data_IF_138050381957
#
_entry.id   IF_138050381957
#
_cell.length_a   1.000
_cell.length_b   1.000
_cell.length_c   1.000
_cell.angle_alpha   90.00
_cell.angle_beta   90.00
_cell.angle_gamma   90.00
#
_symmetry.space_group_name_H-M   'P 1'
#
loop_
_entity.id
_entity.type
_entity.pdbx_description
1 polymer ?
#
# COMPACT_ATOMS: atom_id res chain seq x y z
N UNK A 1 -2.58 16.88 17.74
CA UNK A 1 -1.38 16.39 17.92
C UNK A 1 -1.20 15.28 16.90
N UNK A 2 -1.12 15.13 15.94
CA UNK A 2 -1.41 14.19 15.04
C UNK A 2 0.09 14.05 13.77
N UNK A 3 0.94 13.34 14.41
CA UNK A 3 2.36 13.08 13.32
C UNK A 3 2.47 11.49 13.06
N UNK A 4 1.97 11.69 11.79
CA UNK A 4 2.34 10.79 10.51
C UNK A 4 3.06 9.30 10.76
N UNK A 5 2.39 8.46 10.75
CA UNK A 5 3.04 7.44 10.72
C UNK A 5 3.35 6.79 9.86
N UNK A 6 4.99 6.74 9.23
CA UNK A 6 5.59 6.52 8.02
C UNK A 6 5.91 4.90 7.84
N UNK A 7 4.78 4.04 7.36
CA UNK A 7 5.24 2.79 6.81
C UNK A 7 6.33 2.73 5.60
N UNK A 8 7.77 2.91 5.98
CA UNK A 8 8.58 3.16 4.99
C UNK A 8 8.97 1.90 4.73
N UNK A 9 8.47 1.40 3.27
CA UNK A 9 9.56 0.98 1.90
C UNK A 9 10.53 1.14 1.78
N UNK A 10 12.00 0.79 2.06
CA UNK A 10 12.65 1.05 1.41
C UNK A 10 13.28 1.47 0.16
N UNK A 11 13.11 3.01 -0.13
CA UNK A 11 13.88 3.36 -1.44
C UNK A 11 14.23 4.74 -1.41
N UNK A 12 15.19 5.54 -1.28
CA UNK A 12 16.34 6.98 -1.50
C UNK A 12 15.87 7.74 -1.78
N UNK A 13 15.30 8.51 -1.38
CA UNK A 13 15.50 10.11 -1.86
C UNK A 13 14.72 11.29 -1.23
N UNK A 14 15.39 11.73 0.02
CA UNK A 14 15.02 13.33 0.54
C UNK A 14 14.63 14.10 -0.84
N UNK A 15 13.62 14.71 -0.53
CA UNK A 15 13.05 15.95 -0.63
C UNK A 15 12.12 17.06 0.09
N UNK A 16 12.51 18.00 0.20
CA UNK A 16 12.10 19.43 1.42
C UNK A 16 10.85 19.74 0.89
N UNK A 17 9.98 20.27 2.22
CA UNK A 17 8.53 20.12 2.74
C UNK A 17 8.02 21.56 1.27
N UNK A 18 6.95 21.35 0.76
CA UNK A 18 6.46 22.99 0.19
C UNK A 18 5.14 22.58 0.41
N UNK A 19 4.56 23.69 0.55
CA UNK A 19 3.39 24.42 1.14
C UNK A 19 1.61 23.70 0.31
N UNK A 20 0.81 23.51 0.95
CA UNK A 20 -0.22 23.64 0.78
C UNK A 20 -1.06 24.05 -0.65
N UNK A 21 -1.72 23.45 -1.26
CA UNK A 21 -2.89 23.44 -1.90
C UNK A 21 -4.50 22.74 -2.19
N UNK A 22 -5.88 23.35 -2.54
CA UNK A 22 -6.96 22.83 -1.84
C UNK A 22 -7.25 21.95 -2.34
N UNK A 23 -8.48 21.56 -1.49
CA UNK A 23 -9.39 20.30 -1.47
C UNK A 23 -10.04 20.48 -2.82
N UNK A 24 -10.31 19.67 -3.92
CA UNK A 24 -10.82 19.08 -4.40
C UNK A 24 -11.20 17.34 -4.50
N UNK A 25 -12.89 17.08 -4.32
CA UNK A 25 -13.01 15.47 -4.27
C UNK A 25 -12.20 14.66 -5.10
N UNK A 26 -11.72 13.52 -4.15
CA UNK A 26 -11.04 12.28 -4.80
C UNK A 26 -12.30 11.96 -6.28
N UNK A 27 -11.57 11.24 -7.71
CA UNK A 27 -12.15 11.08 -8.17
C UNK A 27 -13.01 9.23 -8.34
N UNK A 28 -13.95 9.20 -8.44
CA UNK A 28 -13.92 7.71 -8.13
C UNK A 28 -13.15 6.93 -9.13
N UNK A 29 -12.89 5.62 -8.74
CA UNK A 29 -12.10 5.11 -9.88
C UNK A 29 -13.36 4.23 -10.14
N UNK A 30 -12.94 4.68 -11.77
CA UNK A 30 -14.44 3.77 -12.52
C UNK A 30 -13.81 2.22 -12.83
N UNK A 31 -14.91 1.23 -12.36
CA UNK A 31 -15.16 0.03 -12.57
C UNK A 31 -14.11 -0.54 -13.55
N UNK A 32 -13.31 -1.60 -13.74
CA UNK A 32 -12.76 -1.74 -15.24
C UNK A 32 -14.26 -2.05 -16.09
N UNK A 33 -14.21 -1.52 -16.83
CA UNK A 33 -14.56 -2.07 -18.10
C UNK A 33 -14.88 -3.40 -18.77
N UNK A 34 -16.01 -4.31 -18.79
CA UNK A 34 -15.74 -5.70 -19.07
C UNK A 34 -15.19 -5.56 -20.38
N UNK A 35 -14.21 -6.73 -20.76
CA UNK A 35 -13.28 -6.48 -22.46
C UNK A 35 -12.26 -5.67 -22.62
N UNK A 36 -11.72 -5.59 -21.67
CA UNK A 36 -10.08 -4.90 -22.35
C UNK A 36 -9.51 -6.36 -22.63
N UNK A 37 -9.58 -7.20 -23.71
CA UNK A 37 -8.54 -7.80 -23.95
C UNK A 37 -7.38 -7.66 -23.98
N UNK A 38 -6.47 -8.57 -23.13
CA UNK A 38 -4.87 -8.46 -23.00
C UNK A 38 -4.49 -8.52 -24.39
N UNK A 39 -3.63 -7.35 -24.62
CA UNK A 39 -3.21 -7.65 -26.30
C UNK A 39 -1.82 -8.78 -26.35
N UNK A 40 -1.96 -9.78 -27.17
CA UNK A 40 -0.40 -10.61 -27.46
C UNK A 40 0.62 -10.04 -27.14
N UNK A 41 1.17 -8.99 -27.59
CA UNK A 41 2.42 -8.35 -27.01
C UNK A 41 2.35 -7.77 -25.38
N UNK A 42 1.35 -7.75 -24.59
CA UNK A 42 1.23 -8.22 -23.17
C UNK A 42 1.96 -9.12 -22.53
N UNK A 43 1.70 -10.21 -23.15
CA UNK A 43 1.91 -11.27 -22.78
C UNK A 43 3.36 -12.50 -23.16
N UNK A 44 3.84 -11.52 -24.27
CA UNK A 44 5.46 -12.00 -24.36
C UNK A 44 6.57 -11.16 -23.58
N UNK A 45 6.99 -12.28 -22.84
CA UNK A 45 8.15 -12.06 -22.04
C UNK A 45 9.68 -11.78 -22.37
N UNK A 46 9.40 -11.50 -23.28
CA UNK A 46 10.55 -11.30 -24.34
C UNK A 46 10.18 -9.71 -24.20
N UNK A 47 9.28 -9.34 -24.53
CA UNK A 47 8.79 -7.49 -24.92
C UNK A 47 9.94 -6.82 -23.92
N UNK A 48 10.90 -5.95 -23.91
CA UNK A 48 11.44 -4.91 -23.36
C UNK A 48 10.51 -3.56 -23.17
N UNK A 49 10.08 -3.47 -21.79
CA UNK A 49 10.17 -2.84 -20.98
C UNK A 49 8.69 -2.47 -21.48
N UNK A 50 7.29 -3.12 -22.03
CA UNK A 50 5.82 -2.39 -21.75
C UNK A 50 5.68 -1.55 -20.12
N UNK A 51 6.94 -1.68 -19.06
CA UNK A 51 6.62 -0.92 -17.90
C UNK A 51 7.14 -0.13 -17.90
N UNK A 52 8.08 0.44 -18.48
CA UNK A 52 9.16 1.71 -17.84
C UNK A 52 8.73 3.10 -18.48
N UNK A 53 8.49 3.00 -19.46
CA UNK A 53 7.38 4.17 -20.18
C UNK A 53 6.66 4.83 -19.10
N UNK A 54 5.63 3.74 -18.41
CA UNK A 54 4.41 4.76 -17.73
C UNK A 54 4.77 4.85 -16.03
N UNK A 55 5.77 4.17 -15.79
CA UNK A 55 6.51 4.55 -14.58
C UNK A 55 7.07 5.79 -14.17
N UNK A 56 7.72 5.78 -15.57
CA UNK A 56 8.09 7.31 -15.65
C UNK A 56 7.31 8.71 -15.18
N UNK A 57 6.37 8.23 -15.33
CA UNK A 57 5.04 9.81 -15.84
C UNK A 57 4.20 9.52 -14.83
N UNK A 58 4.06 8.24 -13.74
CA UNK A 58 3.38 7.76 -12.69
C UNK A 58 3.69 8.70 -11.49
N UNK A 59 2.39 9.41 -11.06
CA UNK A 59 1.97 10.62 -10.09
C UNK A 59 2.01 9.48 -9.13
N UNK A 60 2.68 9.77 -8.07
CA UNK A 60 2.92 9.01 -6.78
C UNK A 60 1.41 9.47 -6.09
N UNK A 61 0.28 8.64 -5.76
CA UNK A 61 -0.80 8.58 -4.76
C UNK A 61 -0.62 9.72 -3.64
N UNK A 62 -0.96 10.89 -3.30
CA UNK A 62 -0.91 11.71 -1.79
C UNK A 62 -2.15 11.36 -0.70
N UNK A 63 -1.70 11.26 0.42
CA UNK A 63 -2.15 11.65 1.25
C UNK A 63 -2.44 12.65 2.53
N UNK A 64 -3.51 12.82 3.06
CA UNK A 64 -3.22 14.28 4.16
C UNK A 64 -3.02 13.40 6.02
N UNK A 65 -3.08 11.84 5.97
CA UNK A 65 -3.52 11.53 7.28
C UNK A 65 -3.22 10.22 7.20
N UNK A 66 -3.09 9.18 6.13
CA UNK A 66 -2.67 8.15 6.49
C UNK A 66 -2.54 7.77 4.83
N UNK A 67 -2.02 6.47 4.88
CA UNK A 67 -1.85 5.48 3.23
C UNK A 67 -1.82 4.11 4.09
N UNK A 68 -2.28 3.31 2.96
CA UNK A 68 -2.34 1.53 3.31
C UNK A 68 -1.87 1.47 1.47
N UNK A 69 -0.89 0.45 1.71
CA UNK A 69 -0.35 -0.31 0.51
C UNK A 69 -0.25 -1.60 0.67
N UNK A 70 -1.05 -2.54 0.14
CA UNK A 70 -1.16 -3.87 -0.28
C UNK A 70 -0.94 -4.67 -1.60
N UNK A 71 -0.65 -5.66 -1.48
CA UNK A 71 -0.67 -6.22 -3.20
C UNK A 71 -1.83 -6.88 -3.78
N UNK A 72 -3.47 -6.75 -2.69
CA UNK A 72 -4.82 -7.26 -3.19
C UNK A 72 -5.70 -5.51 -2.36
N UNK A 73 -6.43 -5.31 -3.11
CA UNK A 73 -7.13 -4.13 -3.40
C UNK A 73 -8.21 -4.34 -1.92
N UNK A 74 -9.00 -5.30 -1.50
CA UNK A 74 -9.73 -5.29 -0.73
C UNK A 74 -8.71 -5.59 0.89
N UNK A 75 -7.94 -6.04 0.85
CA UNK A 75 -6.81 -5.74 1.69
C UNK A 75 -6.66 -4.18 2.30
N UNK A 76 -6.02 -3.91 1.29
CA UNK A 76 -6.02 -2.50 1.72
C UNK A 76 -7.38 -1.37 1.45
N UNK A 77 -8.32 -1.78 1.42
CA UNK A 77 -9.53 -1.01 2.01
C UNK A 77 -9.98 -1.29 2.96
N UNK A 78 -9.84 -2.77 3.43
CA UNK A 78 -10.07 -3.25 5.15
C UNK A 78 -8.94 -2.35 5.98
N UNK A 79 -7.66 -1.82 5.66
CA UNK A 79 -6.86 -1.18 6.35
C UNK A 79 -7.11 0.16 6.07
N UNK A 80 -7.55 0.65 4.90
CA UNK A 80 -8.41 2.16 4.94
C UNK A 80 -9.58 2.42 6.13
N UNK A 81 -10.30 1.18 6.38
CA UNK A 81 -11.06 1.04 7.40
C UNK A 81 -11.41 1.24 8.52
N UNK A 82 -10.34 0.35 8.77
CA UNK A 82 -9.81 0.49 10.45
C UNK A 82 -9.15 2.06 10.81
N UNK A 83 -8.08 2.40 9.88
CA UNK A 83 -7.38 3.87 10.25
C UNK A 83 -8.51 4.79 10.40
N UNK A 84 -9.66 4.47 9.37
CA UNK A 84 -11.09 5.69 8.84
C UNK A 84 -11.82 5.53 10.95
N UNK A 85 -11.83 4.59 11.17
CA UNK A 85 -12.43 3.99 12.22
C UNK A 85 -11.58 4.41 13.91
N UNK A 86 -10.43 5.51 13.32
CA UNK A 86 -9.39 5.57 14.53
C UNK A 86 -8.65 4.71 15.22
N UNK A 87 -8.44 3.48 14.16
CA UNK A 87 -7.14 2.28 14.67
C UNK A 87 -5.93 3.28 14.23
N UNK A 88 -4.73 2.61 14.81
CA UNK A 88 -3.40 2.83 14.39
C UNK A 88 -3.30 2.45 13.26
N UNK A 89 -1.54 2.49 12.92
CA UNK A 89 -1.15 1.93 11.69
C UNK A 89 -0.72 -0.03 11.91
N UNK A 90 -0.42 0.03 13.46
CA UNK A 90 -0.19 -1.74 13.82
C UNK A 90 -1.76 -1.94 13.62
N UNK A 91 -2.61 -1.59 14.10
CA UNK A 91 -4.17 -2.27 14.30
C UNK A 91 -4.69 -2.48 12.42
N UNK A 92 -4.45 -1.78 11.86
CA UNK A 92 -4.67 -1.47 10.10
C UNK A 92 -3.57 -2.55 9.85
N UNK A 93 -2.42 -2.65 10.43
CA UNK A 93 -1.22 -3.48 9.84
C UNK A 93 -1.76 -5.25 9.57
N UNK A 94 -2.64 -5.57 11.01
CA UNK A 94 -2.96 -6.66 11.78
C UNK A 94 -4.44 -6.80 11.00
N UNK A 95 -4.90 -6.14 10.84
CA UNK A 95 -6.23 -6.37 9.69
C UNK A 95 -5.86 -6.49 7.96
N UNK A 96 -5.09 -5.60 7.86
CA UNK A 96 -4.72 -6.01 6.32
C UNK A 96 -3.88 -7.82 6.42
N UNK A 97 -3.17 -8.18 7.35
CA UNK A 97 -2.59 -9.38 7.48
C UNK A 97 -3.59 -10.08 7.24
N UNK A 98 -4.96 -10.31 8.32
CA UNK A 98 -5.92 -11.20 8.30
C UNK A 98 -6.46 -11.33 6.88
N UNK A 99 -6.93 -10.17 6.44
CA UNK A 99 -7.19 -9.71 5.20
C UNK A 99 -7.01 -10.37 3.76
N UNK A 100 -5.71 -10.44 4.00
CA UNK A 100 -4.82 -11.19 2.89
C UNK A 100 -4.65 -12.61 3.15
N UNK A 101 -4.77 -13.35 3.86
CA UNK A 101 -4.89 -14.41 4.19
C UNK A 101 -6.25 -14.98 3.93
N UNK A 102 -7.15 -14.81 3.23
CA UNK A 102 -8.33 -14.79 2.35
C UNK A 102 -8.34 -14.42 1.47
N UNK A 103 -7.77 -13.09 0.53
CA UNK A 103 -7.94 -12.52 -0.61
C UNK A 103 -6.19 -12.76 -1.15
N UNK A 104 -5.26 -13.01 -0.98
CA UNK A 104 -4.28 -13.66 -1.58
C UNK A 104 -3.77 -15.00 -0.18
N UNK A 105 -4.60 -16.47 -0.78
CA UNK A 105 -3.92 -17.26 -0.05
C UNK A 105 -2.26 -17.77 -0.16
N UNK A 106 -2.19 -17.33 -1.37
CA UNK A 106 -0.78 -17.76 -2.16
C UNK A 106 0.41 -17.56 -0.96
N UNK A 107 0.11 -16.53 -0.50
CA UNK A 107 1.08 -15.92 0.43
C UNK A 107 0.56 -15.44 1.86
N UNK A 108 -0.82 -14.93 1.88
CA UNK A 108 -1.23 -14.44 3.23
C UNK A 108 -1.53 -16.06 4.05
N UNK A 109 -1.43 -15.76 5.48
CA UNK A 109 -1.17 -16.91 5.97
C UNK A 109 -1.69 -16.84 7.73
N UNK A 110 -2.66 -17.63 8.04
CA UNK A 110 -2.56 -17.92 9.48
C UNK A 110 -1.96 -18.79 10.23
N UNK A 111 -1.46 -19.83 9.47
CA UNK A 111 -0.61 -20.69 10.13
C UNK A 111 1.16 -20.88 9.84
N UNK A 112 1.31 -20.09 9.08
CA UNK A 112 2.90 -19.31 9.34
C UNK A 112 3.37 -18.46 9.70
N UNK A 113 3.84 -17.43 9.67
CA UNK A 113 4.88 -16.58 9.97
C UNK A 113 5.31 -15.57 9.05
N UNK A 114 6.34 -14.75 9.83
CA UNK A 114 6.91 -13.67 9.19
C UNK A 114 7.52 -12.37 9.77
N UNK A 115 7.74 -11.34 9.52
CA UNK A 115 8.35 -10.61 10.06
C UNK A 115 7.55 -9.06 9.85
N UNK A 116 7.60 -8.19 11.06
CA UNK A 116 7.17 -6.96 11.17
C UNK A 116 8.08 -5.63 11.58
N UNK A 117 8.36 -4.94 11.00
CA UNK A 117 9.14 -3.54 11.11
C UNK A 117 8.63 -2.55 11.26
N UNK A 118 8.28 -1.60 12.73
CA UNK A 118 7.45 -1.06 13.04
C UNK A 118 8.68 0.66 13.66
N UNK A 119 8.14 1.64 12.81
CA UNK A 119 8.52 3.11 13.63
C UNK A 119 7.29 3.75 14.05
N UNK A 120 7.38 4.16 15.56
CA UNK A 120 6.39 4.34 16.36
C UNK A 120 6.76 6.02 16.81
N UNK A 121 5.19 6.63 16.97
CA UNK A 121 5.66 8.02 16.65
C UNK A 121 6.23 8.85 17.90
N UNK A 122 6.77 7.88 19.42
CA UNK A 122 8.01 8.22 20.05
C UNK A 122 9.15 7.86 19.35
N UNK A 123 9.48 8.08 18.42
CA UNK A 123 10.98 7.87 17.34
C UNK A 123 11.25 6.09 18.00
N UNK A 124 10.94 5.14 18.77
CA UNK A 124 11.10 3.95 18.55
C UNK A 124 11.08 2.73 17.13
N UNK A 125 12.33 2.30 16.94
CA UNK A 125 12.02 1.55 15.96
C UNK A 125 12.22 0.32 16.50
N UNK A 126 11.09 -0.66 16.31
CA UNK A 126 10.90 -1.93 16.95
C UNK A 126 11.00 -3.18 15.30
N UNK A 127 11.43 -4.39 15.36
CA UNK A 127 11.53 -5.80 14.58
C UNK A 127 10.95 -6.60 15.23
N UNK A 128 9.83 -7.14 14.60
CA UNK A 128 9.17 -8.76 15.19
C UNK A 128 9.27 -9.34 14.45
N UNK A 129 10.10 -10.21 15.15
CA UNK A 129 10.70 -11.44 14.38
C UNK A 129 9.12 -12.62 15.23
N UNK A 130 8.45 -13.31 14.02
CA UNK A 130 7.41 -14.44 13.91
C UNK A 130 7.61 -15.34 13.81
N UNK A 131 8.50 -15.39 12.73
CA UNK A 131 9.49 -16.91 11.95
C UNK A 131 8.94 -18.21 12.37
N UNK A 132 8.24 -19.41 12.38
CA UNK A 132 8.09 -20.33 12.93
C UNK A 132 9.06 -21.41 13.33
#
# INVERSE_FOLDING_TARGET
>A
MHRLLTVLFCGLLASPLAAAAPRDAAPAHPAPAASAQISSAALDSTAGGIAQAEWMDAKPVLAKHAMVVSAQHYATQVGLDILKQGGNAVDAAVAVGYALAVVHPCCGNIGGGGFMTLHLANGKNVFLDFRE
#
